data_IF_665048923461
#
_entry.id   IF_665048923461
#
_cell.length_a   1.000
_cell.length_b   1.000
_cell.length_c   1.000
_cell.angle_alpha   90.00
_cell.angle_beta   90.00
_cell.angle_gamma   90.00
#
_symmetry.space_group_name_H-M   'P 1'
#
loop_
_entity.id
_entity.type
_entity.pdbx_description
1 polymer ?
#
# COMPACT_ATOMS: atom_id res chain seq x y z
N UNK A 1 10.42 -36.81 23.00
CA UNK A 1 9.31 -36.57 23.85
C UNK A 1 8.57 -38.27 23.18
N UNK A 2 7.36 -37.95 24.38
CA UNK A 2 6.10 -38.77 24.29
C UNK A 2 4.68 -37.95 23.82
N UNK A 3 4.20 -38.69 22.61
CA UNK A 3 2.85 -38.12 22.29
C UNK A 3 2.10 -38.11 23.50
N UNK A 4 1.03 -36.74 23.70
CA UNK A 4 0.12 -37.10 24.52
C UNK A 4 -0.86 -37.97 24.48
N UNK A 5 -1.03 -38.26 22.99
CA UNK A 5 -2.79 -38.87 22.75
C UNK A 5 -2.42 -40.53 22.67
N UNK A 6 -0.91 -41.07 21.66
CA UNK A 6 -0.68 -42.19 21.52
C UNK A 6 0.08 -42.90 22.08
N UNK A 7 1.11 -42.02 23.09
CA UNK A 7 2.46 -42.72 23.85
C UNK A 7 3.64 -43.10 23.09
N UNK A 8 3.34 -42.88 21.52
CA UNK A 8 4.42 -42.90 20.55
C UNK A 8 5.83 -41.79 20.56
N UNK A 9 7.15 -42.71 20.76
CA UNK A 9 8.08 -41.65 20.88
C UNK A 9 8.34 -40.89 19.71
N UNK A 10 8.67 -39.55 19.90
CA UNK A 10 8.57 -38.39 18.69
C UNK A 10 9.74 -37.44 19.32
N UNK A 11 10.12 -37.37 17.84
CA UNK A 11 11.11 -35.78 18.00
C UNK A 11 10.78 -34.58 18.89
N UNK A 12 11.40 -33.95 19.41
CA UNK A 12 11.39 -32.83 20.09
C UNK A 12 10.92 -31.41 19.73
N UNK A 13 10.79 -31.51 17.94
CA UNK A 13 10.45 -30.34 17.38
C UNK A 13 9.45 -30.81 16.33
N UNK A 14 8.77 -32.39 16.29
CA UNK A 14 7.27 -32.31 15.63
C UNK A 14 6.74 -31.84 15.90
N UNK A 15 6.12 -31.16 14.86
CA UNK A 15 4.83 -30.64 15.25
C UNK A 15 3.47 -31.39 14.85
N UNK A 16 3.56 -32.68 14.79
CA UNK A 16 2.22 -33.71 14.50
C UNK A 16 2.94 -34.72 14.86
N UNK A 17 2.50 -35.77 15.39
CA UNK A 17 2.48 -37.53 15.53
C UNK A 17 2.41 -37.83 14.55
N UNK A 18 3.34 -39.05 13.42
CA UNK A 18 3.53 -39.27 12.53
C UNK A 18 2.44 -40.84 12.82
N UNK A 19 1.95 -41.13 13.56
CA UNK A 19 1.63 -42.08 14.57
C UNK A 19 0.17 -41.98 14.17
N UNK A 20 -0.17 -40.96 15.09
CA UNK A 20 -1.96 -41.01 15.05
C UNK A 20 -2.16 -39.43 14.90
N UNK A 21 -1.50 -38.77 13.78
CA UNK A 21 -1.80 -37.58 13.70
C UNK A 21 -2.28 -36.10 14.49
N UNK A 22 -1.74 -36.39 15.78
CA UNK A 22 -2.31 -35.90 16.49
C UNK A 22 -1.57 -34.28 16.77
N UNK A 23 -1.51 -32.98 16.89
CA UNK A 23 -0.78 -32.06 16.65
C UNK A 23 -0.23 -31.48 17.90
N UNK A 24 1.16 -31.74 18.62
CA UNK A 24 2.06 -31.91 19.31
C UNK A 24 1.95 -30.32 19.74
N UNK A 25 2.09 -29.84 18.97
CA UNK A 25 2.12 -27.78 19.32
C UNK A 25 0.77 -27.58 19.21
N UNK A 26 0.81 -27.04 20.74
CA UNK A 26 -0.64 -26.00 20.99
C UNK A 26 -0.35 -25.11 20.30
N UNK A 27 -0.90 -24.20 19.50
CA UNK A 27 -1.01 -22.79 19.08
C UNK A 27 -0.95 -21.61 20.31
N UNK A 28 -0.03 -20.90 20.43
CA UNK A 28 0.19 -19.95 21.47
C UNK A 28 -0.05 -18.64 20.86
N UNK A 29 -0.18 -18.50 19.71
CA UNK A 29 -0.45 -16.65 19.30
C UNK A 29 -1.35 -17.06 17.90
N UNK A 30 -2.60 -16.88 18.77
CA UNK A 30 -3.71 -16.12 17.54
C UNK A 30 -3.35 -15.63 16.22
N UNK A 31 -3.41 -15.74 15.30
CA UNK A 31 -3.08 -14.97 13.81
C UNK A 31 -3.54 -13.40 14.08
N UNK A 32 -2.70 -12.40 13.95
CA UNK A 32 -3.00 -10.76 14.31
C UNK A 32 -3.85 -11.17 12.52
N UNK A 33 -5.64 -10.97 12.94
CA UNK A 33 -6.54 -10.49 12.40
C UNK A 33 -5.62 -8.82 11.90
N UNK A 34 -4.92 -8.75 10.85
CA UNK A 34 -5.31 -7.42 10.11
C UNK A 34 -6.50 -7.25 9.31
N UNK A 35 -7.20 -6.44 10.34
CA UNK A 35 -8.27 -5.67 10.12
C UNK A 35 -8.02 -4.37 9.03
N UNK A 36 -8.05 -4.76 8.07
CA UNK A 36 -7.82 -3.44 6.84
C UNK A 36 -8.42 -2.51 6.91
N UNK A 37 -8.13 -1.49 8.00
CA UNK A 37 -9.18 -0.17 8.01
C UNK A 37 -9.10 -0.27 6.91
N UNK A 38 -10.79 0.34 6.53
CA UNK A 38 -11.27 0.33 4.97
C UNK A 38 -11.21 2.02 4.99
N UNK A 39 -10.35 2.96 5.72
CA UNK A 39 -10.17 4.23 5.36
C UNK A 39 -8.71 4.39 4.89
N UNK A 40 -7.79 3.33 4.82
CA UNK A 40 -6.71 3.46 3.66
C UNK A 40 -6.91 3.12 2.34
N UNK A 41 -8.28 2.30 1.91
CA UNK A 41 -8.96 2.10 0.93
C UNK A 41 -9.09 3.32 0.30
N UNK A 42 -9.89 4.00 0.94
CA UNK A 42 -10.71 5.36 0.46
C UNK A 42 -9.08 6.33 -0.02
N UNK A 43 -8.78 6.42 1.10
CA UNK A 43 -7.79 7.48 0.97
C UNK A 43 -6.68 7.29 -0.34
N UNK A 44 -6.44 6.11 -0.54
CA UNK A 44 -5.50 5.42 -1.56
C UNK A 44 -6.12 5.35 -3.45
N UNK A 45 -7.41 5.52 -3.22
CA UNK A 45 -8.00 5.57 -4.71
C UNK A 45 -8.15 7.08 -4.77
N UNK A 46 -8.49 7.71 -4.02
CA UNK A 46 -8.75 9.40 -4.51
C UNK A 46 -7.34 10.38 -4.50
N UNK A 47 -6.11 9.88 -4.15
CA UNK A 47 -4.56 10.05 -4.64
C UNK A 47 -4.71 9.93 -6.31
N UNK A 48 -4.77 8.99 -7.00
CA UNK A 48 -4.47 8.56 -8.66
C UNK A 48 -5.59 9.42 -9.07
N UNK A 49 -7.06 9.21 -8.58
CA UNK A 49 -8.10 10.60 -9.02
C UNK A 49 -8.13 11.60 -8.79
N UNK A 50 -7.27 11.74 -7.82
CA UNK A 50 -6.50 13.63 -8.03
C UNK A 50 -5.55 14.05 -9.29
N UNK A 51 -4.80 12.78 -8.85
CA UNK A 51 -3.37 13.12 -10.20
C UNK A 51 -3.83 13.25 -11.07
N UNK A 52 -4.96 12.08 -11.76
CA UNK A 52 -5.42 12.11 -13.05
C UNK A 52 -6.13 13.81 -13.51
N UNK A 53 -6.95 14.19 -12.21
CA UNK A 53 -7.76 15.51 -12.99
C UNK A 53 -6.79 16.29 -12.88
N UNK A 54 -5.83 16.81 -12.13
CA UNK A 54 -4.47 17.62 -12.20
C UNK A 54 -4.03 17.49 -13.57
N UNK A 55 -3.50 16.50 -13.95
CA UNK A 55 -3.00 15.75 -15.43
C UNK A 55 -3.88 16.58 -16.26
N UNK A 56 -5.43 16.10 -16.88
CA UNK A 56 -5.89 16.55 -17.30
C UNK A 56 -5.94 18.32 -17.43
N UNK A 57 -6.55 18.94 -16.18
CA UNK A 57 -6.73 20.30 -15.83
C UNK A 57 -5.37 20.47 -16.69
N UNK A 58 -3.99 20.58 -16.49
CA UNK A 58 -2.84 20.91 -17.30
C UNK A 58 -2.81 20.98 -18.21
N UNK A 59 -3.22 19.87 -19.15
CA UNK A 59 -2.75 19.33 -20.61
C UNK A 59 -3.91 20.59 -20.83
N UNK A 60 -4.96 20.56 -21.23
CA UNK A 60 -6.35 20.94 -21.36
C UNK A 60 -5.85 22.47 -21.36
N UNK A 61 -5.58 22.96 -20.38
CA UNK A 61 -5.13 24.18 -20.26
C UNK A 61 -3.95 24.95 -21.29
N UNK A 62 -2.88 24.12 -21.29
CA UNK A 62 -1.90 24.26 -22.36
C UNK A 62 -2.18 23.97 -23.61
N UNK A 63 -3.23 23.12 -23.89
CA UNK A 63 -3.61 23.16 -25.20
C UNK A 63 -4.52 24.52 -25.87
N UNK A 64 -5.31 24.97 -24.54
CA UNK A 64 -5.63 26.08 -24.97
C UNK A 64 -4.65 27.54 -25.29
N UNK A 65 -4.04 27.40 -24.35
CA UNK A 65 -2.58 28.67 -24.38
C UNK A 65 -1.89 28.18 -26.02
N UNK A 66 -1.49 27.44 -26.48
CA UNK A 66 -0.59 26.69 -27.37
C UNK A 66 -1.65 27.64 -28.72
N UNK A 67 -3.18 27.38 -28.43
CA UNK A 67 -4.12 28.20 -29.69
C UNK A 67 -3.89 29.60 -29.04
N UNK A 68 -3.66 30.14 -28.56
CA UNK A 68 -3.93 31.91 -28.39
C UNK A 68 -2.46 32.49 -28.35
N UNK A 69 -1.87 31.82 -29.40
CA UNK A 69 -0.26 32.79 -29.75
C UNK A 69 0.43 33.54 -28.99
N UNK A 70 -0.20 33.36 -27.31
CA UNK A 70 1.31 33.96 -26.25
C UNK A 70 1.46 32.69 -25.90
N UNK A 71 3.12 33.16 -25.45
CA UNK A 71 4.09 32.33 -24.90
C UNK A 71 3.39 32.64 -23.24
N UNK A 72 3.43 31.77 -22.65
CA UNK A 72 3.13 31.34 -21.12
C UNK A 72 4.31 32.23 -20.17
N UNK A 73 3.85 33.26 -19.66
CA UNK A 73 5.11 33.45 -18.70
C UNK A 73 5.48 32.83 -17.95
N UNK A 74 7.47 32.59 -18.10
CA UNK A 74 8.53 31.10 -17.33
C UNK A 74 8.20 31.62 -15.87
N UNK A 75 7.63 32.20 -15.08
CA UNK A 75 6.70 32.00 -13.77
C UNK A 75 5.91 31.13 -13.25
N UNK A 76 5.20 31.09 -14.69
CA UNK A 76 4.07 30.10 -14.54
C UNK A 76 4.67 28.45 -14.38
N UNK A 77 5.70 28.29 -15.03
CA UNK A 77 6.40 27.02 -15.37
C UNK A 77 6.98 27.23 -13.91
N UNK A 78 7.86 27.55 -13.06
CA UNK A 78 8.28 27.96 -12.21
C UNK A 78 7.27 27.09 -11.19
N UNK A 79 6.03 28.27 -10.73
CA UNK A 79 4.92 27.57 -10.02
C UNK A 79 4.64 26.76 -9.90
N UNK A 80 4.26 26.08 -11.12
CA UNK A 80 3.78 24.79 -11.13
C UNK A 80 4.93 23.44 -11.28
N UNK A 81 6.17 23.95 -11.06
CA UNK A 81 7.45 22.91 -10.80
C UNK A 81 7.69 22.96 -9.39
N UNK A 82 7.30 24.19 -8.75
CA UNK A 82 7.59 24.19 -7.34
C UNK A 82 6.04 23.18 -6.43
N UNK A 83 4.89 23.63 -6.89
CA UNK A 83 3.40 23.01 -6.33
C UNK A 83 4.12 21.41 -6.54
N UNK A 84 4.45 21.07 -7.63
CA UNK A 84 4.31 19.96 -8.30
C UNK A 84 5.66 18.74 -7.16
N UNK A 85 6.92 19.70 -6.96
CA UNK A 85 7.83 19.31 -5.72
C UNK A 85 6.86 19.41 -4.68
N UNK A 86 6.19 19.88 -4.03
CA UNK A 86 5.80 20.25 -2.75
C UNK A 86 5.38 19.08 -2.43
N UNK A 87 4.03 18.39 -3.67
CA UNK A 87 3.07 17.37 -3.79
C UNK A 87 3.84 16.84 -3.63
N UNK A 88 4.99 16.23 -4.65
CA UNK A 88 5.72 14.46 -4.62
C UNK A 88 6.27 14.56 -3.11
N UNK A 89 6.64 15.72 -2.57
CA UNK A 89 7.80 15.86 -1.57
C UNK A 89 6.50 14.90 -0.07
N UNK A 90 5.44 15.52 0.02
CA UNK A 90 4.45 15.57 1.08
C UNK A 90 3.99 14.22 0.92
N UNK A 91 3.54 13.46 -1.06
CA UNK A 91 3.46 12.13 -0.70
C UNK A 91 4.33 11.14 -0.37
N UNK A 92 5.58 12.07 -0.54
CA UNK A 92 6.64 10.66 0.01
C UNK A 92 7.09 10.79 1.53
N UNK A 93 6.84 11.40 2.11
CA UNK A 93 6.63 11.80 4.15
C UNK A 93 5.67 11.35 4.22
N UNK A 94 4.59 10.62 3.97
CA UNK A 94 3.62 10.06 4.03
C UNK A 94 3.37 8.72 3.79
#
# INVERSE_FOLDING_TARGET
MLCKNCKSEIDDKALVCFRCGYATSERKVEPVVLTEDGDQSRRRRWVPLMLAVVFIAVSGFFMTELAGGVPPDPIVWLMLAVAGGLLAWRVRLR
#
